data_IF_526353498131
#
_entry.id   IF_526353498131
#
_cell.length_a   1.000
_cell.length_b   1.000
_cell.length_c   1.000
_cell.angle_alpha   90.00
_cell.angle_beta   90.00
_cell.angle_gamma   90.00
#
_symmetry.space_group_name_H-M   'P 1'
#
loop_
_entity.id
_entity.type
_entity.pdbx_description
1 polymer ?
#
# COMPACT_ATOMS: atom_id res chain seq x y z
N UNK A 1 0.18 -10.42 15.72
CA UNK A 1 -0.05 -11.30 14.86
C UNK A 1 0.80 -10.05 13.84
N UNK A 2 1.97 -11.00 13.20
CA UNK A 2 2.81 -9.92 12.02
C UNK A 2 2.46 -10.62 10.84
N UNK A 3 1.58 -9.68 9.95
CA UNK A 3 1.66 -9.88 8.45
C UNK A 3 2.91 -9.90 7.58
N UNK A 4 2.61 -11.10 6.69
CA UNK A 4 3.28 -10.54 5.17
C UNK A 4 3.18 -8.98 4.12
N UNK A 5 4.07 -8.51 4.05
CA UNK A 5 3.62 -7.70 2.74
C UNK A 5 4.33 -8.17 1.63
N UNK A 6 3.81 -8.49 0.55
CA UNK A 6 4.30 -8.88 -1.06
C UNK A 6 4.03 -7.46 -1.61
N UNK A 7 4.97 -7.47 -2.77
CA UNK A 7 4.58 -6.25 -3.55
C UNK A 7 4.87 -7.30 -5.15
N UNK A 8 3.74 -6.18 -5.62
CA UNK A 8 3.72 -6.89 -6.98
C UNK A 8 4.97 -6.04 -7.78
N UNK A 9 4.98 -6.21 -8.85
CA UNK A 9 6.07 -5.92 -9.70
C UNK A 9 5.80 -4.34 -10.06
N UNK A 10 4.31 -4.12 -10.12
CA UNK A 10 3.87 -2.34 -10.05
C UNK A 10 4.81 -2.05 -9.21
N UNK A 11 4.09 -2.22 -7.95
CA UNK A 11 4.38 -1.36 -6.96
C UNK A 11 6.28 -1.50 -6.38
N UNK A 12 6.65 -2.70 -6.52
CA UNK A 12 8.19 -2.44 -6.99
C UNK A 12 8.83 -1.63 -7.59
N UNK A 13 8.25 -1.41 -8.71
CA UNK A 13 8.57 -0.55 -9.41
C UNK A 13 8.98 0.72 -9.56
N UNK A 14 7.26 0.63 -8.50
CA UNK A 14 7.32 2.15 -8.14
C UNK A 14 7.80 2.69 -6.75
N UNK A 15 8.56 1.95 -6.21
CA UNK A 15 9.29 2.06 -4.77
C UNK A 15 10.64 2.20 -5.40
N UNK A 16 11.04 1.22 -6.48
CA UNK A 16 12.73 1.38 -6.81
C UNK A 16 13.08 3.02 -7.60
N UNK A 17 11.38 3.53 -8.25
CA UNK A 17 11.31 5.29 -8.67
C UNK A 17 11.49 6.61 -7.60
N UNK A 18 11.15 5.26 -6.71
CA UNK A 18 11.37 6.81 -5.45
C UNK A 18 12.51 7.61 -4.86
N UNK A 19 12.12 8.52 -4.16
CA UNK A 19 13.75 8.71 -3.21
C UNK A 19 13.54 7.61 -1.99
N UNK A 20 14.77 7.23 -1.12
CA UNK A 20 14.98 6.54 -0.78
C UNK A 20 13.81 6.69 0.77
N UNK A 21 13.99 7.94 1.13
CA UNK A 21 13.59 8.32 2.47
C UNK A 21 11.57 8.24 1.74
N UNK A 22 11.20 8.34 0.93
CA UNK A 22 9.88 8.15 0.83
C UNK A 22 9.42 6.46 0.74
N UNK A 23 10.60 6.01 0.13
CA UNK A 23 10.58 4.53 -0.12
C UNK A 23 10.20 4.01 1.31
N UNK A 24 11.18 4.24 2.08
CA UNK A 24 11.35 3.59 3.84
C UNK A 24 9.82 4.36 4.27
N UNK A 25 9.51 6.08 4.07
CA UNK A 25 8.18 5.90 5.00
C UNK A 25 7.08 5.09 4.44
N UNK A 26 7.32 4.75 3.43
CA UNK A 26 6.15 4.00 3.10
C UNK A 26 5.69 2.52 3.87
N UNK A 27 6.99 1.70 3.41
CA UNK A 27 7.23 0.53 4.42
C UNK A 27 7.10 0.80 5.65
N UNK A 28 7.66 1.66 6.58
CA UNK A 28 7.39 1.56 7.75
C UNK A 28 5.71 2.14 8.05
N UNK A 29 5.29 2.55 7.42
CA UNK A 29 3.53 3.45 7.18
C UNK A 29 2.72 1.71 7.05
N UNK A 30 3.22 0.66 6.24
CA UNK A 30 2.79 -0.48 5.95
C UNK A 30 2.77 -1.27 7.19
N UNK A 31 3.80 -1.25 8.40
CA UNK A 31 4.01 -2.43 9.35
C UNK A 31 2.92 -1.80 10.58
N UNK A 32 2.36 -0.50 10.93
CA UNK A 32 1.69 -0.50 11.87
C UNK A 32 0.46 -0.80 11.50
N UNK A 33 0.02 -0.73 10.16
CA UNK A 33 -1.14 -0.56 9.53
C UNK A 33 -1.11 -2.82 9.33
N UNK A 34 -0.09 -3.38 9.29
CA UNK A 34 -0.29 -4.74 9.40
C UNK A 34 -0.54 -5.08 10.68
N UNK A 35 -0.04 -4.41 11.91
CA UNK A 35 -0.01 -4.69 13.10
C UNK A 35 -1.34 -5.08 13.64
N UNK A 36 -1.72 -3.54 13.42
CA UNK A 36 -3.26 -3.00 13.52
C UNK A 36 -4.89 -2.83 13.13
N UNK A 37 -4.37 -2.79 11.63
CA UNK A 37 -5.62 -2.41 10.73
C UNK A 37 -5.52 -0.72 11.05
N UNK A 38 -4.72 -0.07 11.50
CA UNK A 38 -5.42 1.55 11.44
C UNK A 38 -3.98 2.63 10.43
N UNK A 39 -5.08 3.68 9.63
CA UNK A 39 -4.20 4.19 9.18
C UNK A 39 -5.19 4.97 8.57
N UNK A 40 -5.12 5.84 7.36
CA UNK A 40 -5.69 6.45 6.34
C UNK A 40 -6.41 5.81 5.27
N UNK A 41 -6.52 4.30 5.91
CA UNK A 41 -7.35 3.53 5.09
C UNK A 41 -8.44 3.62 4.40
N UNK A 42 -8.61 3.51 2.93
CA UNK A 42 -10.26 3.08 2.83
C UNK A 42 -10.58 2.30 1.77
N UNK A 43 -11.43 1.45 2.32
CA UNK A 43 -12.18 0.17 1.46
C UNK A 43 -12.59 0.59 -0.11
N UNK A 44 -11.68 0.14 -1.44
CA UNK A 44 -12.28 0.90 -2.61
C UNK A 44 -13.21 -0.25 -2.88
N UNK A 45 -14.31 0.28 -3.74
CA UNK A 45 -15.88 0.28 -3.97
C UNK A 45 -16.31 -0.40 -5.44
N UNK A 46 -17.46 -1.16 -5.53
CA UNK A 46 -17.28 -1.54 -7.20
C UNK A 46 -16.56 -2.53 -7.39
N UNK A 47 -16.08 -2.44 -8.88
CA UNK A 47 -15.26 -3.59 -9.53
C UNK A 47 -14.20 -3.76 -9.08
N UNK A 48 -13.61 -2.75 -7.77
CA UNK A 48 -12.50 -3.21 -6.74
C UNK A 48 -12.67 -3.21 -5.70
N UNK A 49 -13.56 -3.78 -5.39
CA UNK A 49 -14.20 -4.53 -4.01
C UNK A 49 -13.60 -5.40 -3.78
N UNK A 50 -12.99 -5.51 -2.27
CA UNK A 50 -11.47 -6.48 -2.05
C UNK A 50 -10.53 -5.37 -2.07
N UNK A 51 -10.23 -4.18 -2.71
CA UNK A 51 -8.78 -3.43 -2.72
C UNK A 51 -8.87 -2.50 -1.68
N UNK A 52 -7.94 -1.99 -0.99
CA UNK A 52 -7.95 -0.86 -0.39
C UNK A 52 -6.42 0.00 -0.50
N UNK A 53 -6.64 0.88 -0.10
CA UNK A 53 -6.03 2.08 -0.47
C UNK A 53 -5.48 3.00 1.17
N UNK A 54 -4.32 2.86 1.23
CA UNK A 54 -3.76 3.47 2.77
C UNK A 54 -2.97 4.56 2.02
N UNK A 55 -3.39 6.26 2.26
CA UNK A 55 -2.32 7.12 2.38
C UNK A 55 -1.33 7.69 3.23
N UNK A 56 -0.29 7.36 2.44
CA UNK A 56 1.12 7.48 3.34
C UNK A 56 1.41 9.28 2.61
N UNK A 57 1.28 10.25 3.31
CA UNK A 57 1.38 11.94 2.55
C UNK A 57 0.99 11.76 1.52
N UNK A 58 1.44 12.19 0.23
CA UNK A 58 1.13 12.56 -0.88
C UNK A 58 1.43 11.06 -1.72
N UNK A 59 1.05 9.85 -1.27
CA UNK A 59 1.43 8.68 -1.73
C UNK A 59 0.14 7.89 -1.38
N UNK A 60 -0.38 6.87 -2.47
CA UNK A 60 -1.62 5.97 -2.19
C UNK A 60 -1.30 4.90 -2.73
N UNK A 61 -1.16 3.87 -1.31
CA UNK A 61 -0.49 2.43 -1.50
C UNK A 61 -2.22 1.54 -1.81
N UNK A 62 -1.91 0.87 -2.89
CA UNK A 62 -2.96 0.21 -3.33
C UNK A 62 -2.48 -1.12 -3.00
N UNK A 63 -3.58 -2.26 -2.29
CA UNK A 63 -3.51 -3.90 -1.83
C UNK A 63 -4.78 -4.24 -1.53
N UNK A 64 -4.38 -5.24 -1.53
CA UNK A 64 -5.54 -6.56 -1.04
C UNK A 64 -4.96 -6.93 0.27
N UNK A 65 -5.81 -7.39 1.03
CA UNK A 65 -5.65 -8.63 2.14
C UNK A 65 -6.73 -9.48 1.83
N UNK A 66 -5.34 -10.81 1.12
CA UNK A 66 -5.42 -12.00 0.65
C UNK A 66 -5.81 -13.06 2.09
N UNK A 67 -5.22 -13.76 2.38
CA UNK A 67 -4.83 -15.17 2.96
C UNK A 67 -4.69 -14.71 4.06
N UNK A 68 -5.11 -15.24 5.42
CA UNK A 68 -5.14 -14.86 6.74
C UNK A 68 -3.57 -14.24 6.89
N UNK A 69 -3.81 -12.85 7.06
CA UNK A 69 -2.38 -12.50 7.49
C UNK A 69 -1.25 -11.80 6.21
N UNK A 70 -1.76 -11.99 4.96
CA UNK A 70 -0.68 -11.27 3.76
C UNK A 70 -1.75 -10.31 3.31
N UNK A 71 -0.90 -8.85 3.06
CA UNK A 71 -1.02 -7.42 2.56
C UNK A 71 -0.04 -7.81 1.64
N UNK A 72 -0.94 -8.11 0.11
CA UNK A 72 0.05 -7.41 -1.20
C UNK A 72 -0.45 -6.58 -2.11
N UNK A 73 0.40 -5.82 -1.89
CA UNK A 73 0.59 -4.43 -2.48
C UNK A 73 0.53 -4.73 -4.02
N UNK A 74 -0.54 -4.28 -5.02
CA UNK A 74 -0.69 -3.98 -6.14
C UNK A 74 0.20 -2.97 -7.04
N UNK A 75 -0.06 -1.84 -6.37
CA UNK A 75 0.10 -0.54 -6.52
C UNK A 75 1.01 0.78 -6.42
N UNK A 76 1.64 1.77 -6.56
CA UNK A 76 1.70 2.87 -5.63
C UNK A 76 1.47 4.09 -6.42
N UNK A 77 0.97 4.87 -6.19
CA UNK A 77 1.11 6.51 -6.86
C UNK A 77 0.56 7.39 -6.27
N UNK A 78 1.60 8.70 -7.12
CA UNK A 78 1.27 9.94 -6.68
C UNK A 78 0.24 10.71 -6.48
N UNK A 79 -0.65 11.34 -5.94
CA UNK A 79 -1.58 11.96 -5.80
C UNK A 79 -1.94 12.82 -7.01
N UNK A 80 -0.66 13.34 -7.75
CA UNK A 80 -0.11 14.22 -9.14
C UNK A 80 0.02 13.56 -10.16
N UNK A 81 0.05 12.76 -10.27
CA UNK A 81 0.71 11.70 -11.58
C UNK A 81 -0.69 10.71 -12.05
N UNK A 82 -2.07 11.00 -11.22
CA UNK A 82 -3.00 10.14 -11.96
C UNK A 82 -4.01 11.38 -12.70
N UNK A 83 -3.63 10.96 -14.21
CA UNK A 83 -4.50 11.69 -15.58
C UNK A 83 -3.09 12.25 -16.41
#
# INVERSE_FOLDING_TARGET
MKRLVLYKPAAQRALDRMDRSEAERIIRSLEPFAATGLGDVKALKGALKGRYRLRVGKWRVFFSLDQPGTIVVSDIDNRGQAY
#
